data_IF_241379465059
#
_entry.id   IF_241379465059
#
_cell.length_a   1.000
_cell.length_b   1.000
_cell.length_c   1.000
_cell.angle_alpha   90.00
_cell.angle_beta   90.00
_cell.angle_gamma   90.00
#
_symmetry.space_group_name_H-M   'P 1'
#
loop_
_entity.id
_entity.type
_entity.pdbx_description
1 polymer ?
#
# COMPACT_ATOMS: atom_id res chain seq x y z
N UNK A 1 8.08 15.48 11.41
CA UNK A 1 6.96 15.64 11.31
C UNK A 1 6.08 16.25 9.97
N UNK A 2 5.87 16.45 9.31
CA UNK A 2 4.75 15.45 9.68
C UNK A 2 5.52 13.78 9.18
N UNK A 3 4.94 12.74 9.53
CA UNK A 3 5.45 11.69 9.69
C UNK A 3 4.22 10.74 8.53
N UNK A 4 5.11 9.61 8.11
CA UNK A 4 4.34 9.01 6.97
C UNK A 4 4.56 7.47 7.24
N UNK A 5 3.77 6.83 6.89
CA UNK A 5 4.03 5.10 6.78
C UNK A 5 3.67 4.65 5.50
N UNK A 6 4.24 3.79 5.20
CA UNK A 6 3.85 2.78 3.99
C UNK A 6 3.08 1.17 4.76
N UNK A 7 2.23 0.92 5.04
CA UNK A 7 2.37 -0.96 5.05
C UNK A 7 1.66 -1.50 4.14
N UNK A 8 2.26 -2.55 4.19
CA UNK A 8 1.95 -3.43 3.27
C UNK A 8 1.95 -4.87 3.73
N UNK A 9 1.35 -5.99 2.95
CA UNK A 9 0.92 -7.31 3.43
C UNK A 9 0.01 -8.17 3.11
N UNK A 10 -0.46 -9.17 3.49
CA UNK A 10 -1.16 -9.94 2.81
C UNK A 10 -2.62 -9.99 3.42
N UNK A 11 -2.75 -9.65 4.89
CA UNK A 11 -3.69 -9.64 6.46
C UNK A 11 -3.70 -8.73 6.77
N UNK A 12 -4.75 -7.92 6.92
CA UNK A 12 -5.01 -7.25 8.31
C UNK A 12 -5.39 -7.79 9.68
N UNK A 13 -5.56 -8.89 9.64
CA UNK A 13 -5.92 -9.66 10.96
C UNK A 13 -4.08 -9.76 11.45
N UNK A 14 -3.04 -9.72 10.87
CA UNK A 14 -1.59 -9.83 11.30
C UNK A 14 -0.88 -8.75 11.91
N UNK A 15 -1.91 -7.33 11.46
CA UNK A 15 -1.11 -6.39 11.40
C UNK A 15 -2.21 -5.41 12.15
N UNK A 16 -3.18 -5.87 12.84
CA UNK A 16 -4.35 -5.20 13.71
C UNK A 16 -3.66 -4.01 14.71
N UNK A 17 -2.72 -4.55 15.63
CA UNK A 17 -2.58 -3.76 16.55
C UNK A 17 -1.31 -2.42 15.64
N UNK A 18 -0.55 -2.90 15.08
CA UNK A 18 0.50 -2.05 13.76
C UNK A 18 -0.35 -0.75 13.27
N UNK A 19 -1.83 -1.33 12.26
CA UNK A 19 -2.19 -0.45 11.76
C UNK A 19 -2.67 0.54 12.92
N UNK A 20 -3.16 0.08 14.21
CA UNK A 20 -3.78 1.00 15.40
C UNK A 20 -2.85 1.99 15.84
N UNK A 21 -1.63 1.43 16.06
CA UNK A 21 -0.53 2.15 16.78
C UNK A 21 -0.47 3.33 15.50
N UNK A 22 0.02 3.09 14.16
CA UNK A 22 0.27 4.07 12.80
C UNK A 22 -0.76 5.25 12.80
N UNK A 23 -2.15 4.41 12.72
CA UNK A 23 -3.08 5.91 12.83
C UNK A 23 -3.11 6.54 14.04
N UNK A 24 -2.96 6.08 14.96
CA UNK A 24 -3.20 7.05 16.12
C UNK A 24 -1.64 8.09 15.95
N UNK A 25 -0.80 7.49 15.27
CA UNK A 25 0.84 8.60 15.70
C UNK A 25 0.96 9.13 14.72
N UNK A 26 0.77 8.73 13.28
CA UNK A 26 1.10 9.11 11.65
C UNK A 26 0.13 10.29 11.18
N UNK A 27 0.64 10.82 10.08
CA UNK A 27 -0.41 12.27 9.46
C UNK A 27 -0.60 11.10 8.53
N UNK A 28 0.09 10.44 7.97
CA UNK A 28 -0.35 9.68 6.54
C UNK A 28 -0.18 8.34 6.69
N UNK A 29 -0.72 7.10 6.30
CA UNK A 29 -0.62 5.87 6.22
C UNK A 29 -1.32 5.21 4.95
N UNK A 30 -0.24 4.63 4.24
CA UNK A 30 -0.67 3.97 2.67
C UNK A 30 -0.58 2.29 2.85
N UNK A 31 -1.80 2.40 2.75
CA UNK A 31 -1.96 0.87 2.52
C UNK A 31 -2.13 0.16 1.30
N UNK A 32 -0.81 -0.58 1.15
CA UNK A 32 -0.28 -1.80 -0.36
C UNK A 32 -0.78 -3.17 0.25
N UNK A 33 -0.53 -3.86 -1.10
CA UNK A 33 -0.52 -5.07 -0.79
C UNK A 33 -2.20 -6.27 -0.67
N UNK A 34 -2.04 -7.16 -0.31
CA UNK A 34 -3.61 -8.09 -0.33
C UNK A 34 -4.46 -7.38 0.99
N UNK A 35 -3.89 -6.90 2.25
CA UNK A 35 -4.42 -6.14 3.28
C UNK A 35 -5.34 -4.80 2.30
N UNK A 36 -4.46 -4.02 1.39
CA UNK A 36 -5.39 -2.98 0.72
C UNK A 36 -6.91 -4.13 0.03
N UNK A 37 -6.86 -5.24 -0.40
CA UNK A 37 -8.03 -5.36 -1.10
C UNK A 37 -8.99 -5.64 0.10
N UNK A 38 -8.53 -5.91 1.46
CA UNK A 38 -9.62 -5.72 2.19
C UNK A 38 -10.30 -4.26 2.62
N UNK A 39 -9.57 -3.64 2.56
CA UNK A 39 -9.94 -2.04 3.31
C UNK A 39 -10.70 -2.00 2.06
N UNK A 40 -10.98 -2.01 0.17
CA UNK A 40 -10.95 -1.92 -0.75
C UNK A 40 -13.05 -2.69 -0.45
N UNK A 41 -12.90 -3.65 -0.60
CA UNK A 41 -13.79 -4.33 0.15
C UNK A 41 -15.12 -3.96 0.95
N UNK A 42 -14.05 -3.24 1.96
CA UNK A 42 -15.13 -2.45 3.30
C UNK A 42 -15.68 -1.42 2.80
N UNK A 43 -15.16 -1.21 1.44
CA UNK A 43 -16.00 0.27 0.93
C UNK A 43 -16.82 0.00 0.10
N UNK A 44 -17.25 -1.31 -0.32
CA UNK A 44 -18.16 -2.03 -0.95
C UNK A 44 -17.30 -2.14 -2.65
N UNK A 45 -16.33 -1.88 -2.94
CA UNK A 45 -15.77 -2.32 -4.00
C UNK A 45 -15.85 -3.76 -4.67
N UNK A 46 -15.91 -4.30 -5.69
CA UNK A 46 -15.17 -5.62 -6.13
C UNK A 46 -14.05 -5.64 -5.71
N UNK A 47 -13.63 -6.98 -5.55
CA UNK A 47 -12.27 -7.21 -5.79
C UNK A 47 -11.92 -8.45 -6.22
N UNK A 48 -12.91 -9.23 -7.09
CA UNK A 48 -12.90 -10.57 -7.48
C UNK A 48 -12.14 -11.66 -6.89
N UNK A 49 -11.29 -12.27 -7.23
CA UNK A 49 -10.55 -13.40 -6.73
C UNK A 49 -9.62 -13.04 -6.10
N UNK A 50 -9.23 -11.66 -5.86
CA UNK A 50 -8.23 -11.05 -4.67
C UNK A 50 -8.21 -11.75 -3.73
N UNK A 51 -6.98 -11.90 -2.87
CA UNK A 51 -6.54 -12.10 -1.77
C UNK A 51 -7.24 -11.08 -0.40
N UNK A 52 -7.99 -11.08 0.13
CA UNK A 52 -9.16 -10.80 0.81
C UNK A 52 -9.45 -11.41 1.61
N UNK A 53 -9.63 -10.26 3.27
CA UNK A 53 -10.33 -10.67 4.19
C UNK A 53 -11.52 -10.57 4.31
N UNK A 54 -12.57 -11.03 3.74
CA UNK A 54 -13.74 -10.38 3.89
C UNK A 54 -14.74 -10.05 5.39
N UNK A 55 -14.21 -11.29 6.39
CA UNK A 55 -14.43 -10.94 7.57
C UNK A 55 -14.34 -10.33 8.14
N UNK A 56 -12.74 -9.08 7.74
CA UNK A 56 -12.53 -8.26 8.73
C UNK A 56 -13.00 -6.85 8.17
N UNK A 57 -13.96 -6.83 6.78
CA UNK A 57 -14.83 -5.65 6.29
C UNK A 57 -15.38 -4.58 7.50
N UNK A 58 -15.37 -5.40 8.57
CA UNK A 58 -15.81 -4.33 9.97
C UNK A 58 -14.96 -3.65 10.71
N UNK A 59 -13.73 -4.45 10.89
CA UNK A 59 -12.70 -4.06 11.44
C UNK A 59 -11.98 -3.21 10.47
N UNK A 60 -11.61 -3.05 9.16
CA UNK A 60 -11.23 -2.58 8.44
C UNK A 60 -12.18 -0.94 8.76
N UNK A 61 -13.57 -1.14 8.48
CA UNK A 61 -14.31 0.51 8.23
C UNK A 61 -13.97 1.01 9.73
N UNK A 62 -13.66 0.36 10.52
CA UNK A 62 -13.33 0.95 12.39
C UNK A 62 -12.21 1.47 12.05
N UNK A 63 -11.31 1.13 11.27
CA UNK A 63 -9.82 1.71 11.35
C UNK A 63 -9.53 2.82 10.14
N UNK A 64 -10.40 2.56 9.18
CA UNK A 64 -10.54 4.20 8.96
C UNK A 64 -11.19 4.98 8.99
N UNK A 65 -12.16 4.79 9.77
CA UNK A 65 -13.39 5.91 10.51
C UNK A 65 -12.40 6.38 11.55
N UNK A 66 -11.36 5.50 12.49
CA UNK A 66 -10.28 6.34 13.66
C UNK A 66 -9.34 6.99 12.79
N UNK A 67 -8.52 6.69 11.43
CA UNK A 67 -8.59 7.52 10.81
C UNK A 67 -8.17 9.07 10.54
N UNK A 68 -9.57 9.09 10.31
CA UNK A 68 -10.92 10.20 9.83
C UNK A 68 -10.56 10.92 11.12
N UNK A 69 -11.21 10.23 11.77
CA UNK A 69 -11.35 10.92 13.33
C UNK A 69 -10.22 11.27 13.99
N UNK A 70 -8.42 10.66 13.63
CA UNK A 70 -7.27 11.18 14.59
C UNK A 70 -7.19 12.20 13.57
N UNK A 71 -7.50 12.43 12.62
CA UNK A 71 -7.03 13.61 11.38
C UNK A 71 -5.65 12.88 10.53
N UNK A 72 -5.57 11.49 10.67
CA UNK A 72 -4.68 10.52 9.72
C UNK A 72 -5.40 10.73 8.53
N UNK A 73 -4.27 10.84 7.49
CA UNK A 73 -4.66 10.70 5.82
C UNK A 73 -4.29 9.06 5.55
N UNK A 74 -5.45 8.66 5.16
CA UNK A 74 -5.17 6.95 4.54
C UNK A 74 -5.21 7.24 2.93
N UNK A 75 -4.16 6.38 2.84
CA UNK A 75 -4.41 6.55 1.12
C UNK A 75 -4.20 4.99 0.70
N UNK A 76 -5.10 4.30 -0.02
CA UNK A 76 -5.56 3.16 -0.54
C UNK A 76 -5.58 3.40 -1.70
N UNK A 77 -5.13 2.64 -2.48
CA UNK A 77 -5.32 2.31 -4.00
C UNK A 77 -6.02 2.92 -4.92
N UNK A 78 -6.40 3.81 -5.83
CA UNK A 78 -6.63 4.33 -6.84
C UNK A 78 -6.78 3.89 -8.40
N UNK A 79 -5.89 2.64 -8.82
CA UNK A 79 -6.16 1.88 -9.63
C UNK A 79 -5.47 0.50 -9.22
N UNK A 80 -5.55 -0.58 -10.41
CA UNK A 80 -5.20 -1.81 -9.63
C UNK A 80 -4.46 -2.74 -11.02
N UNK A 81 -3.21 -3.21 -10.66
CA UNK A 81 -3.01 -4.02 -11.82
C UNK A 81 -3.64 -5.44 -11.57
N UNK A 82 -4.59 -5.73 -12.74
CA UNK A 82 -5.60 -7.12 -12.14
C UNK A 82 -5.07 -8.19 -13.42
N UNK A 83 -5.10 -9.38 -12.90
CA UNK A 83 -4.44 -10.78 -13.60
C UNK A 83 -6.09 -12.00 -13.42
N UNK A 84 -6.18 -12.77 -14.45
CA UNK A 84 -6.76 -14.41 -14.46
C UNK A 84 -6.09 -15.14 -13.90
N UNK A 85 -4.71 -15.18 -14.04
CA UNK A 85 -3.58 -16.15 -13.32
C UNK A 85 -2.79 -15.90 -12.49
N UNK A 86 -2.53 -16.35 -11.51
CA UNK A 86 -1.75 -15.93 -10.21
C UNK A 86 -0.31 -16.20 -10.80
N UNK A 87 0.56 -16.02 -11.56
CA UNK A 87 1.99 -16.22 -12.44
C UNK A 87 2.89 -14.73 -12.76
N UNK A 88 4.08 -15.27 -12.73
CA UNK A 88 4.56 -14.54 -13.53
C UNK A 88 4.50 -14.10 -14.93
N UNK A 89 4.85 -12.96 -15.15
CA UNK A 89 4.41 -12.55 -16.45
C UNK A 89 2.76 -13.07 -17.28
N UNK A 90 2.33 -13.08 -16.41
CA UNK A 90 0.54 -13.26 -16.49
C UNK A 90 -0.05 -12.12 -17.30
N UNK A 91 -1.04 -11.94 -18.16
CA UNK A 91 -1.18 -11.08 -18.87
C UNK A 91 -2.16 -9.90 -17.69
N UNK A 92 -1.74 -9.14 -17.93
CA UNK A 92 -2.62 -8.32 -16.84
C UNK A 92 -2.82 -6.86 -17.31
N UNK A 93 -3.99 -5.93 -16.36
CA UNK A 93 -4.27 -4.74 -17.06
C UNK A 93 -4.31 -3.65 -15.63
N UNK A 94 -4.37 -2.52 -15.87
CA UNK A 94 -5.11 -2.13 -15.13
C UNK A 94 -6.47 -1.04 -14.66
N UNK A 95 -6.97 -1.67 -14.21
CA UNK A 95 -8.03 -0.48 -13.96
C UNK A 95 -8.69 0.14 -12.64
N UNK A 96 -9.49 0.37 -12.57
CA UNK A 96 -10.49 1.69 -11.33
C UNK A 96 -10.53 -0.04 -10.50
N UNK A 97 -10.41 0.79 -9.03
CA UNK A 97 -11.00 -0.76 -8.67
C UNK A 97 -12.45 -0.91 -8.44
N UNK A 98 -13.23 0.03 -9.15
CA UNK A 98 -14.75 -0.18 -9.23
C UNK A 98 -14.83 -1.20 -10.51
N UNK A 99 -14.14 -1.37 -11.03
CA UNK A 99 -13.87 -2.54 -12.53
C UNK A 99 -13.10 -3.36 -12.34
N UNK A 100 -12.78 -4.09 -11.22
CA UNK A 100 -12.50 -5.47 -10.84
C UNK A 100 -13.46 -6.65 -11.37
N UNK A 101 -13.22 -7.35 -12.62
CA UNK A 101 -13.88 -8.40 -12.59
C UNK A 101 -13.66 -9.51 -11.47
N UNK A 102 -14.82 -10.29 -12.11
CA UNK A 102 -15.08 -11.52 -10.67
C UNK A 102 -14.11 -12.52 -10.93
N UNK A 103 -13.26 -12.62 -11.66
CA UNK A 103 -12.35 -13.60 -12.28
C UNK A 103 -10.89 -12.93 -11.79
N UNK A 104 -10.88 -11.65 -11.69
CA UNK A 104 -9.85 -11.27 -11.71
C UNK A 104 -9.09 -10.90 -10.22
N UNK A 105 -7.87 -11.35 -10.14
CA UNK A 105 -7.01 -11.06 -8.87
C UNK A 105 -6.15 -9.52 -8.73
N UNK A 106 -6.39 -8.47 -8.03
CA UNK A 106 -5.58 -7.73 -7.94
C UNK A 106 -4.08 -7.81 -7.53
N UNK A 107 -3.04 -8.07 -7.95
CA UNK A 107 -1.98 -7.89 -8.00
C UNK A 107 -0.53 -6.92 -7.70
N UNK A 108 -1.13 -5.86 -8.03
CA UNK A 108 0.21 -4.75 -7.49
C UNK A 108 -1.26 -3.55 -8.07
N UNK A 109 -0.68 -1.96 -7.80
CA UNK A 109 -0.99 -0.77 -7.92
C UNK A 109 -0.70 -0.31 -8.93
N UNK A 110 -1.25 0.38 -9.40
CA UNK A 110 -1.18 1.21 -10.75
C UNK A 110 -0.75 2.35 -10.28
N UNK A 111 -0.11 3.57 -11.36
CA UNK A 111 0.09 4.35 -12.05
C UNK A 111 -0.17 5.61 -11.10
N UNK A 112 -1.77 5.50 -10.68
CA UNK A 112 -2.21 6.70 -10.16
C UNK A 112 -2.30 6.59 -8.68
N UNK A 113 -2.10 5.05 -8.33
CA UNK A 113 -2.23 4.83 -6.75
C UNK A 113 -0.18 5.36 -6.82
N UNK A 114 0.54 5.13 -7.25
CA UNK A 114 1.91 6.03 -7.45
C UNK A 114 1.89 6.84 -7.37
N UNK A 115 1.44 7.50 -7.81
CA UNK A 115 1.53 9.20 -7.58
C UNK A 115 1.28 9.76 -6.45
N UNK A 116 -0.46 9.34 -6.17
CA UNK A 116 -0.89 9.69 -4.75
C UNK A 116 -0.17 9.77 -3.58
N UNK A 117 0.92 8.15 -3.64
CA UNK A 117 1.70 7.87 -2.51
C UNK A 117 2.57 8.68 -2.64
N UNK A 118 3.15 9.50 -4.00
CA UNK A 118 4.31 10.09 -3.95
C UNK A 118 3.78 11.72 -3.57
N UNK A 119 2.65 12.22 -3.79
CA UNK A 119 2.17 13.04 -3.21
C UNK A 119 2.00 13.03 -1.93
N UNK A 120 1.63 12.30 -1.26
CA UNK A 120 1.45 11.98 0.15
C UNK A 120 2.86 12.15 0.66
N UNK A 121 3.85 11.35 0.25
CA UNK A 121 5.58 11.22 0.77
C UNK A 121 6.25 12.69 1.03
N UNK A 122 5.70 13.28 -0.48
CA UNK A 122 6.11 15.11 -1.10
C UNK A 122 6.14 15.60 0.49
N UNK A 123 4.73 15.42 1.01
CA UNK A 123 4.55 16.59 2.61
C UNK A 123 4.65 16.17 3.59
N UNK A 124 5.06 14.84 3.56
CA UNK A 124 5.83 14.25 4.95
C UNK A 124 7.46 14.40 4.71
N UNK A 125 8.06 14.63 6.46
CA UNK A 125 9.31 14.29 6.35
C UNK A 125 10.05 13.02 7.21
N UNK A 126 9.30 11.80 7.53
CA UNK A 126 10.03 11.16 8.37
C UNK A 126 9.01 10.10 7.32
N UNK A 127 9.50 8.37 6.98
CA UNK A 127 8.62 7.70 6.11
C UNK A 127 9.17 6.17 7.05
N UNK A 128 8.18 5.52 7.50
CA UNK A 128 7.98 4.10 7.92
C UNK A 128 7.90 3.07 7.07
N UNK A 129 8.38 2.30 6.76
CA UNK A 129 7.85 1.21 5.67
C UNK A 129 7.96 -0.12 6.42
N UNK A 130 6.84 -0.54 6.28
CA UNK A 130 6.72 -1.80 6.52
C UNK A 130 5.99 -2.99 5.20
N UNK A 131 6.63 -3.63 4.76
CA UNK A 131 5.93 -4.42 3.43
C UNK A 131 5.74 -4.27 2.33
N UNK A 132 5.35 -4.71 0.96
CA UNK A 132 5.54 -4.38 -0.05
C UNK A 132 3.84 -3.60 -0.35
N UNK A 133 4.03 -3.39 -1.53
CA UNK A 133 2.80 -2.94 -2.26
C UNK A 133 1.88 -3.99 -2.93
N UNK A 134 2.29 -4.47 -3.45
CA UNK A 134 1.86 -5.64 -4.42
C UNK A 134 2.51 -7.27 -4.29
N UNK A 135 2.29 -7.94 -5.24
CA UNK A 135 2.43 -9.97 -5.44
C UNK A 135 4.28 -9.40 -6.03
N UNK A 136 5.30 -8.62 -4.66
CA UNK A 136 6.24 -8.65 -5.35
C UNK A 136 7.59 -9.12 -5.67
N UNK A 137 7.06 -10.97 -5.11
CA UNK A 137 8.23 -12.26 -5.63
C UNK A 137 7.47 -12.00 -7.46
N UNK A 138 6.72 -12.17 -7.97
CA UNK A 138 6.44 -12.30 -9.12
C UNK A 138 6.92 -11.10 -10.31
N UNK A 139 7.38 -10.98 -10.83
CA UNK A 139 7.98 -10.01 -12.08
C UNK A 139 6.46 -10.19 -12.97
N UNK A 140 5.93 -9.14 -13.85
CA UNK A 140 6.48 -7.91 -12.77
C UNK A 140 5.77 -6.93 -11.80
N UNK A 141 5.38 -8.01 -11.18
CA UNK A 141 4.04 -7.22 -10.31
C UNK A 141 4.72 -6.39 -8.61
N UNK A 142 6.63 -6.63 -9.13
CA UNK A 142 6.70 -5.71 -8.04
C UNK A 142 7.28 -4.32 -8.36
N UNK A 143 6.33 -3.58 -9.17
CA UNK A 143 6.67 -2.37 -10.25
C UNK A 143 6.01 -1.68 -9.37
N UNK A 144 4.85 -1.77 -8.69
CA UNK A 144 4.18 -0.63 -7.59
C UNK A 144 5.33 -0.29 -6.52
N UNK A 145 5.29 -1.17 -5.88
CA UNK A 145 6.83 -1.25 -5.04
C UNK A 145 7.96 -0.83 -4.92
N UNK A 146 8.37 -1.22 -6.48
CA UNK A 146 9.58 -0.59 -6.71
C UNK A 146 9.41 1.14 -7.27
N UNK A 147 8.22 1.52 -7.74
CA UNK A 147 8.16 2.61 -7.68
C UNK A 147 7.96 3.46 -6.64
N UNK A 148 7.49 3.25 -5.67
CA UNK A 148 7.12 3.94 -3.51
C UNK A 148 8.59 3.83 -3.49
N UNK A 149 9.21 2.47 -3.85
CA UNK A 149 10.72 2.77 -2.95
C UNK A 149 11.53 4.04 -3.56
N UNK A 150 11.68 3.94 -5.40
CA UNK A 150 12.16 5.01 -5.74
C UNK A 150 11.79 6.44 -5.16
N UNK A 151 10.69 6.53 -5.57
CA UNK A 151 9.83 7.88 -4.82
C UNK A 151 10.39 8.25 -3.46
N UNK A 152 10.61 7.43 -2.75
CA UNK A 152 11.17 7.73 -0.96
C UNK A 152 12.52 7.84 -0.94
N UNK A 153 13.53 6.91 -1.86
CA UNK A 153 14.86 7.31 -2.10
C UNK A 153 14.96 8.87 -2.85
N UNK A 154 14.20 8.88 -3.98
CA UNK A 154 14.39 10.65 -4.30
C UNK A 154 14.43 11.24 -3.60
N UNK A 155 13.39 11.25 -2.43
CA UNK A 155 12.91 12.26 -1.26
C UNK A 155 14.22 12.42 -0.24
N UNK A 156 14.16 11.31 0.21
CA UNK A 156 15.58 10.68 1.39
C UNK A 156 17.00 11.53 0.57
N UNK A 157 16.95 11.36 -1.16
CA UNK A 157 18.65 11.83 -1.22
C UNK A 157 18.45 13.37 -1.52
N UNK A 158 16.92 14.30 -1.46
CA UNK A 158 17.09 15.77 -1.56
C UNK A 158 16.94 16.20 0.13
N UNK A 159 16.65 15.47 0.60
CA UNK A 159 17.30 15.68 1.89
C UNK A 159 15.84 16.49 2.28
N UNK A 160 14.35 15.83 1.83
CA UNK A 160 13.42 16.28 2.70
C UNK A 160 12.46 15.10 3.27
N UNK A 161 13.09 13.77 3.07
CA UNK A 161 12.62 13.23 3.79
C UNK A 161 13.80 12.05 4.57
N UNK A 162 13.22 11.58 5.84
CA UNK A 162 14.19 10.51 6.32
C UNK A 162 13.19 9.19 6.13
N UNK A 163 13.78 8.18 5.62
CA UNK A 163 12.87 6.83 5.80
C UNK A 163 13.95 5.66 6.85
N UNK A 164 12.88 4.79 7.26
CA UNK A 164 13.22 3.91 7.84
C UNK A 164 12.37 2.56 7.36
N UNK A 165 13.52 1.73 6.84
CA UNK A 165 12.77 0.39 5.98
C UNK A 165 12.49 -0.52 7.40
N UNK A 166 11.26 -1.08 7.72
CA UNK A 166 11.16 -2.18 8.55
C UNK A 166 10.69 -3.65 8.05
N UNK A 167 11.06 -4.51 7.94
CA UNK A 167 10.77 -5.73 7.05
C UNK A 167 11.32 -6.08 5.50
N UNK A 168 11.59 -4.60 4.98
CA UNK A 168 11.57 -4.74 3.42
C UNK A 168 12.95 -5.39 3.38
N UNK A 169 12.40 -6.25 2.33
CA UNK A 169 13.20 -7.59 2.49
C UNK A 169 14.34 -7.40 1.05
N UNK A 170 13.75 -7.16 -0.05
CA UNK A 170 14.35 -7.12 -1.52
C UNK A 170 14.65 -5.54 -1.72
N UNK A 171 14.09 -4.97 -1.26
CA UNK A 171 14.27 -3.50 -1.48
C UNK A 171 15.30 -3.08 -0.52
N UNK A 172 16.86 -3.10 -1.36
CA UNK A 172 17.80 -3.13 -0.10
C UNK A 172 17.57 -1.54 0.70
N UNK A 173 17.98 -1.74 1.38
CA UNK A 173 17.89 -0.64 2.48
C UNK A 173 19.13 0.40 1.89
N UNK A 174 19.95 0.56 0.86
CA UNK A 174 20.80 1.68 0.46
C UNK A 174 19.93 2.10 -0.01
N UNK A 175 18.78 2.15 -0.72
CA UNK A 175 17.80 3.09 -1.13
C UNK A 175 16.74 3.61 -0.54
N UNK A 176 16.76 3.16 0.26
CA UNK A 176 15.72 3.55 1.31
C UNK A 176 15.62 3.86 3.00
N UNK A 177 17.16 3.27 3.12
CA UNK A 177 17.25 3.80 4.69
C UNK A 177 18.61 4.60 4.12
N UNK A 178 18.82 6.08 4.61
CA UNK A 178 19.66 6.98 3.89
C UNK A 178 19.60 7.69 5.11
N UNK A 179 20.90 8.02 5.59
CA UNK A 179 22.08 8.38 6.90
C UNK A 179 21.11 9.78 7.38
#
# INVERSE_FOLDING_TARGET
RPVAAVVGGAKVSTKLDVLGQLIAKMDAVVIGGGMANTFLHAQGKPVGKSLCEKDMADTARDILAKAEAGGCRVVLPLDAVVVTKFEAQAPNRVVSPDEVGDEEMIVDVGPATVKAVEDALATCHTLLWNGPMGAFELDPFDAGTNAVALAAADLTDAGTLTSVDRKSTRLNSSHVCSS
#
